data_IF_130053140364
#
_entry.id   IF_130053140364
#
_cell.length_a   1.000
_cell.length_b   1.000
_cell.length_c   1.000
_cell.angle_alpha   90.00
_cell.angle_beta   90.00
_cell.angle_gamma   90.00
#
_symmetry.space_group_name_H-M   'P 1'
#
loop_
_entity.id
_entity.type
_entity.pdbx_description
1 polymer ?
#
# COMPACT_ATOMS: atom_id res chain seq x y z
N UNK A 1 -4.68 12.79 6.93
CA UNK A 1 -5.69 13.05 5.76
C UNK A 1 -5.92 13.26 4.90
N UNK A 2 -5.06 15.01 4.81
CA UNK A 2 -4.99 15.23 3.56
C UNK A 2 -4.20 14.70 2.37
N UNK A 3 -3.07 13.98 2.71
CA UNK A 3 -2.43 12.94 1.96
C UNK A 3 -3.51 11.66 0.97
N UNK A 4 -3.48 10.60 2.33
CA UNK A 4 -4.92 9.85 1.97
C UNK A 4 -6.08 10.31 1.24
N UNK A 5 -6.65 11.47 1.17
CA UNK A 5 -7.53 11.93 0.26
C UNK A 5 -7.07 12.32 -1.24
N UNK A 6 -6.44 12.86 -1.15
CA UNK A 6 -5.35 12.73 -2.34
C UNK A 6 -4.93 11.67 -3.07
N UNK A 7 -4.37 10.62 -2.16
CA UNK A 7 -4.07 9.46 -3.41
C UNK A 7 -5.55 8.56 -3.80
N UNK A 8 -6.16 8.64 -2.69
CA UNK A 8 -7.81 7.88 -2.74
C UNK A 8 -8.42 8.85 -4.08
N UNK A 9 -8.01 9.78 -4.24
CA UNK A 9 -8.42 10.78 -5.74
C UNK A 9 -7.89 10.26 -7.02
N UNK A 10 -6.54 9.98 -6.85
CA UNK A 10 -5.58 9.37 -7.73
C UNK A 10 -5.97 8.13 -8.30
N UNK A 11 -6.33 6.88 -7.04
CA UNK A 11 -6.62 5.84 -7.49
C UNK A 11 -8.45 6.14 -8.22
N UNK A 12 -9.22 6.71 -8.21
CA UNK A 12 -10.35 7.55 -8.61
C UNK A 12 -10.47 7.74 -9.96
N UNK A 13 -9.29 8.74 -10.12
CA UNK A 13 -8.65 9.02 -11.75
C UNK A 13 -7.99 7.99 -12.40
N UNK A 14 -7.51 7.49 -11.68
CA UNK A 14 -6.60 6.21 -12.77
C UNK A 14 -8.17 5.15 -13.21
N UNK A 15 -9.09 4.56 -12.10
CA UNK A 15 -10.02 4.32 -12.65
C UNK A 15 -11.19 5.07 -13.53
N UNK A 16 -11.10 5.97 -13.79
CA UNK A 16 -12.27 7.00 -15.00
C UNK A 16 -11.59 7.15 -15.94
N UNK A 17 -9.95 7.15 -15.84
CA UNK A 17 -9.50 7.64 -17.23
C UNK A 17 -8.71 6.01 -18.03
N UNK A 18 -8.89 4.97 -16.91
CA UNK A 18 -8.63 3.40 -17.34
C UNK A 18 -7.13 3.88 -17.58
N UNK A 19 -6.43 4.49 -16.73
CA UNK A 19 -4.60 4.86 -16.55
C UNK A 19 -4.35 3.06 -15.99
N UNK A 20 -3.92 2.42 -16.52
CA UNK A 20 -3.03 1.26 -15.67
C UNK A 20 -1.53 1.75 -15.53
N UNK A 21 -1.03 2.06 -13.98
CA UNK A 21 -0.08 2.89 -13.65
C UNK A 21 1.07 1.44 -13.94
N UNK A 22 2.44 1.68 -13.66
CA UNK A 22 3.21 0.67 -13.24
C UNK A 22 2.88 0.17 -11.51
N UNK A 23 3.81 -1.08 -11.43
CA UNK A 23 3.43 -1.07 -9.97
C UNK A 23 4.20 -0.46 -9.43
N UNK A 24 5.43 0.31 -9.33
CA UNK A 24 6.09 1.15 -8.74
C UNK A 24 4.97 2.15 -8.61
N UNK A 25 4.74 2.94 -9.26
CA UNK A 25 3.78 4.51 -9.29
C UNK A 25 2.34 3.65 -8.27
N UNK A 26 1.75 2.57 -8.56
CA UNK A 26 0.92 2.28 -7.95
C UNK A 26 1.29 2.36 -6.67
N UNK A 27 1.87 1.86 -6.02
CA UNK A 27 2.84 1.36 -4.69
C UNK A 27 2.91 2.76 -4.15
N UNK A 28 3.26 3.53 -4.70
CA UNK A 28 3.85 5.04 -4.23
C UNK A 28 2.04 6.14 -4.00
N UNK A 29 0.97 5.58 -4.65
CA UNK A 29 -0.52 6.22 -4.23
C UNK A 29 -0.88 5.06 -3.46
N UNK A 30 -0.48 3.87 -3.58
CA UNK A 30 -1.69 2.73 -2.85
C UNK A 30 -0.77 2.60 -1.48
N UNK A 31 0.04 2.64 -0.57
CA UNK A 31 0.60 2.99 1.03
C UNK A 31 -0.23 3.50 1.74
N UNK A 32 -0.27 4.96 0.68
CA UNK A 32 -1.16 6.28 1.53
C UNK A 32 -2.27 5.65 1.57
N UNK A 33 -3.05 5.28 0.56
CA UNK A 33 -4.12 5.32 0.42
C UNK A 33 -5.02 3.94 0.96
N UNK A 34 -4.16 3.16 1.34
CA UNK A 34 -4.73 2.21 2.46
C UNK A 34 -5.00 2.97 4.31
N UNK A 35 -4.97 3.99 4.25
CA UNK A 35 -5.16 4.96 4.97
C UNK A 35 -4.25 4.90 6.47
N UNK A 36 -3.45 3.91 6.71
CA UNK A 36 -2.80 3.76 7.89
C UNK A 36 -2.11 4.58 8.49
N UNK A 37 -1.53 6.40 7.84
CA UNK A 37 -1.41 7.38 8.01
C UNK A 37 -2.51 7.41 9.44
N UNK A 38 -4.01 8.27 8.96
CA UNK A 38 -4.74 8.40 10.00
C UNK A 38 -4.98 7.30 11.37
N UNK A 39 -5.12 6.36 10.65
CA UNK A 39 -5.07 4.86 11.75
C UNK A 39 -4.03 4.97 12.63
N UNK A 40 -2.67 5.23 12.41
CA UNK A 40 -2.01 5.39 12.99
C UNK A 40 -1.00 6.70 13.91
N UNK A 41 -1.03 7.78 13.01
CA UNK A 41 -0.71 8.61 13.66
C UNK A 41 -1.94 9.56 14.49
N UNK A 42 -3.03 9.41 14.29
CA UNK A 42 -3.86 9.85 15.23
C UNK A 42 -3.88 9.51 16.74
N UNK A 43 -4.14 7.89 16.46
CA UNK A 43 -3.98 7.74 18.72
C UNK A 43 -2.59 7.68 18.60
N UNK A 44 -1.47 8.07 18.35
CA UNK A 44 -0.40 8.31 18.77
C UNK A 44 -0.19 9.97 20.02
N UNK A 45 -1.03 10.53 19.77
CA UNK A 45 -1.09 11.99 20.35
C UNK A 45 -2.32 11.37 21.97
N UNK A 46 -2.52 10.13 22.04
CA UNK A 46 -3.43 9.29 23.04
C UNK A 46 -3.06 8.64 23.48
N UNK A 47 -1.53 8.49 23.41
CA UNK A 47 -0.79 7.39 24.06
C UNK A 47 0.16 8.08 25.62
N UNK A 48 0.03 8.92 25.94
CA UNK A 48 0.24 9.38 27.10
C UNK A 48 1.81 9.67 27.35
N UNK A 49 2.60 8.66 26.33
CA UNK A 49 3.85 9.65 25.99
C UNK A 49 4.14 10.75 25.17
N UNK A 50 5.41 11.58 25.91
CA UNK A 50 5.46 12.83 24.96
C UNK A 50 6.27 12.40 23.02
N UNK A 51 5.92 12.57 22.27
CA UNK A 51 5.96 12.21 21.14
C UNK A 51 6.55 13.51 19.81
N UNK A 52 7.76 13.79 20.36
CA UNK A 52 8.41 14.87 20.02
C UNK A 52 7.85 15.11 18.47
N UNK A 53 7.76 16.30 17.59
CA UNK A 53 7.42 16.55 16.44
C UNK A 53 8.50 15.93 15.40
N UNK A 54 9.55 16.04 15.61
CA UNK A 54 10.87 15.54 15.17
C UNK A 54 10.76 14.34 14.84
N UNK A 55 10.64 13.38 15.22
CA UNK A 55 10.35 12.21 15.47
C UNK A 55 9.23 11.54 14.18
N UNK A 56 8.34 12.87 14.10
CA UNK A 56 7.28 12.09 12.86
C UNK A 56 8.56 12.70 11.11
N UNK A 57 9.24 13.23 11.20
CA UNK A 57 10.39 13.70 10.14
C UNK A 57 11.27 12.76 10.56
N UNK A 58 12.11 11.87 10.87
CA UNK A 58 13.00 11.07 11.34
C UNK A 58 13.22 10.07 9.98
N UNK A 59 13.86 9.71 9.19
CA UNK A 59 14.12 9.27 8.37
C UNK A 59 13.87 7.50 8.29
N UNK A 60 14.42 6.99 9.41
CA UNK A 60 13.97 5.58 10.24
C UNK A 60 12.64 5.33 10.58
N UNK A 61 11.32 6.74 10.64
CA UNK A 61 10.21 6.80 11.02
C UNK A 61 9.77 6.55 9.60
N UNK A 62 9.71 7.43 8.62
CA UNK A 62 9.58 7.62 7.32
C UNK A 62 9.68 6.11 6.91
N UNK A 63 10.77 5.25 6.78
CA UNK A 63 10.84 4.13 6.46
C UNK A 63 9.93 3.06 7.21
N UNK A 64 9.87 2.62 8.32
CA UNK A 64 9.14 2.22 8.63
C UNK A 64 7.64 1.83 8.99
N UNK A 65 7.12 3.14 8.58
CA UNK A 65 6.18 3.95 8.46
C UNK A 65 5.70 2.92 6.80
N UNK A 66 6.21 3.56 5.96
CA UNK A 66 6.62 2.79 4.82
C UNK A 66 6.18 1.62 4.19
N UNK A 67 7.07 0.97 4.98
CA UNK A 67 7.63 -0.94 4.80
C UNK A 67 6.08 -1.26 5.27
N UNK A 68 5.92 -1.00 6.80
CA UNK A 68 4.75 -1.01 7.42
C UNK A 68 3.61 -1.15 6.23
N UNK A 69 2.81 -0.20 6.24
CA UNK A 69 1.51 0.53 5.29
C UNK A 69 1.87 -0.65 3.72
N UNK A 70 3.24 -0.55 3.24
CA UNK A 70 3.04 -1.24 2.18
C UNK A 70 2.85 -3.18 1.98
N UNK A 71 3.53 -3.27 3.57
CA UNK A 71 2.67 -4.73 3.60
C UNK A 71 1.24 -4.80 4.23
N UNK A 72 0.97 -4.11 4.77
CA UNK A 72 -0.46 -3.83 4.78
C UNK A 72 -1.62 -3.87 3.64
N UNK A 73 -1.04 -2.94 2.63
CA UNK A 73 -1.72 -2.88 1.24
C UNK A 73 -1.99 -3.68 0.71
N UNK A 74 -0.49 -4.44 0.34
CA UNK A 74 -0.45 -5.92 -0.58
C UNK A 74 -1.49 -6.80 0.03
N UNK A 75 -1.01 -6.99 1.58
CA UNK A 75 -2.13 -8.25 2.15
C UNK A 75 -3.55 -7.85 2.11
N UNK A 76 -3.83 -6.87 1.73
CA UNK A 76 -5.47 -6.19 1.74
C UNK A 76 -5.55 -6.74 0.13
N UNK A 77 -4.56 -5.94 -1.04
CA UNK A 77 -5.38 -6.45 -2.22
C UNK A 77 -5.04 -8.20 -2.55
N UNK A 78 -4.31 -8.78 -1.73
CA UNK A 78 -3.87 -10.41 -2.34
C UNK A 78 -5.63 -11.11 -1.30
N UNK A 79 -6.25 -10.20 -0.75
CA UNK A 79 -7.32 -10.78 0.29
C UNK A 79 -8.65 -10.35 0.38
N UNK A 80 -8.70 -9.13 -0.14
CA UNK A 80 -10.23 -8.42 -0.72
C UNK A 80 -10.01 -8.45 -2.71
N UNK A 81 -8.84 -9.05 -3.44
CA UNK A 81 -8.70 -9.27 -4.86
C UNK A 81 -10.23 -9.13 -5.32
N UNK A 82 -11.03 -10.30 -5.00
CA UNK A 82 -12.52 -10.87 -5.85
C UNK A 82 -13.59 -9.78 -5.20
N UNK A 83 -13.73 -9.26 -4.35
CA UNK A 83 -14.27 -7.83 -3.87
C UNK A 83 -13.79 -6.92 -4.79
N UNK A 84 -12.79 -6.42 -4.69
CA UNK A 84 -12.26 -4.99 -5.15
C UNK A 84 -12.40 -5.84 -7.16
N UNK A 85 -12.25 -6.58 -7.88
CA UNK A 85 -12.34 -7.15 -9.23
C UNK A 85 -13.90 -6.55 -8.99
N UNK A 86 -15.16 -6.72 -8.49
CA UNK A 86 -16.44 -7.24 -8.66
C UNK A 86 -16.68 -5.40 -8.70
N UNK A 87 -15.89 -4.69 -8.28
CA UNK A 87 -16.22 -3.23 -8.39
C UNK A 87 -15.31 -2.52 -9.24
N UNK A 88 -14.39 -2.94 -9.76
CA UNK A 88 -13.96 -2.76 -11.24
C UNK A 88 -12.61 -2.01 -10.62
N UNK A 89 -12.33 -1.96 -9.01
CA UNK A 89 -10.78 -1.54 -8.53
C UNK A 89 -9.99 -1.99 -8.85
N UNK A 90 -9.15 -1.35 -9.39
CA UNK A 90 -7.51 -1.61 -9.99
C UNK A 90 -7.02 -2.13 -8.06
N UNK A 91 -5.82 -3.22 -7.96
CA UNK A 91 -5.21 -3.63 -7.23
C UNK A 91 -3.68 -4.16 -7.42
N UNK A 92 -2.79 -4.32 -6.57
CA UNK A 92 -1.58 -5.12 -6.97
C UNK A 92 -1.81 -6.22 -7.95
N UNK A 93 -2.54 -6.78 -7.67
CA UNK A 93 -2.67 -8.61 -8.16
C UNK A 93 -3.34 -8.35 -9.49
N UNK A 94 -4.31 -7.89 -9.55
CA UNK A 94 -5.02 -7.21 -10.96
C UNK A 94 -3.75 -6.51 -11.63
N UNK A 95 -2.93 -5.39 -12.01
CA UNK A 95 -2.16 -4.91 -12.40
C UNK A 95 -0.88 -5.44 -12.26
N UNK A 96 -0.80 -6.67 -12.15
CA UNK A 96 0.79 -7.69 -11.93
C UNK A 96 0.07 -8.68 -13.24
N UNK A 97 -1.21 -9.08 -13.27
CA UNK A 97 -1.86 -9.88 -14.32
C UNK A 97 -1.93 -8.89 -15.58
N UNK A 98 -2.44 -7.76 -16.06
CA UNK A 98 -2.64 -6.78 -16.95
C UNK A 98 -1.07 -6.70 -17.60
N UNK A 99 -0.22 -6.13 -16.90
CA UNK A 99 1.16 -5.94 -17.39
C UNK A 99 1.84 -7.06 -17.84
N UNK A 100 1.69 -8.56 -17.58
CA UNK A 100 1.85 -9.70 -17.99
C UNK A 100 1.50 -9.91 -19.37
N UNK A 101 0.48 -8.82 -19.70
CA UNK A 101 -0.10 -9.51 -21.42
C UNK A 101 -0.78 -10.64 -21.38
N UNK A 102 -1.03 -11.55 -19.85
CA UNK A 102 -1.69 -12.74 -19.86
C UNK A 102 -0.93 -13.74 -19.43
N UNK A 103 0.47 -13.57 -19.28
CA UNK A 103 0.96 -14.62 -18.77
C UNK A 103 1.84 -14.93 -17.90
N UNK A 104 0.86 -14.01 -16.50
CA UNK A 104 0.49 -14.65 -15.28
C UNK A 104 -0.73 -14.94 -14.83
N UNK A 105 -1.16 -15.77 -14.50
CA UNK A 105 -2.23 -15.94 -13.13
C UNK A 105 -2.56 -15.31 -12.34
N UNK A 106 -3.78 -15.06 -11.80
CA UNK A 106 -4.15 -14.73 -10.82
C UNK A 106 -3.24 -15.31 -9.26
N UNK A 107 -3.54 -16.61 -9.25
CA UNK A 107 -2.47 -17.11 -8.18
C UNK A 107 -1.28 -16.72 -8.45
N UNK A 108 -0.32 -16.94 -9.45
CA UNK A 108 1.16 -16.60 -9.88
C UNK A 108 1.16 -14.93 -9.03
N UNK A 109 0.11 -14.12 -9.83
CA UNK A 109 0.44 -12.68 -9.12
C UNK A 109 0.45 -12.25 -7.79
N UNK A 110 -0.32 -13.51 -6.80
CA UNK A 110 -0.52 -13.45 -5.57
C UNK A 110 0.55 -13.91 -5.06
N UNK A 111 1.13 -15.01 -5.54
CA UNK A 111 2.32 -15.34 -5.23
C UNK A 111 3.63 -14.51 -4.73
N UNK A 112 3.79 -13.62 -6.52
CA UNK A 112 4.94 -12.55 -6.24
C UNK A 112 4.72 -11.79 -5.56
N UNK A 113 3.53 -11.11 -5.23
CA UNK A 113 3.34 -10.37 -3.66
C UNK A 113 3.22 -10.94 -2.75
N UNK A 114 3.03 -12.17 -2.59
CA UNK A 114 3.42 -12.50 -1.27
C UNK A 114 5.09 -12.72 -1.48
N UNK A 115 5.97 -13.07 -2.21
CA UNK A 115 7.50 -12.72 -1.90
C UNK A 115 7.84 -11.50 -1.32
N UNK A 116 6.83 -10.44 -2.06
CA UNK A 116 6.85 -8.69 -1.78
C UNK A 116 6.98 -8.57 -0.35
N UNK A 117 5.76 -9.24 0.05
CA UNK A 117 5.67 -8.81 1.49
C UNK A 117 6.87 -9.39 2.37
N UNK A 118 7.24 -10.79 2.23
CA UNK A 118 8.21 -11.59 2.65
C UNK A 118 9.32 -10.76 2.54
N UNK A 119 10.12 -10.08 1.56
CA UNK A 119 10.94 -9.24 1.39
C UNK A 119 10.93 -8.14 2.43
N UNK A 120 9.74 -7.28 2.42
CA UNK A 120 8.67 -6.17 3.31
C UNK A 120 9.54 -6.56 4.75
N UNK A 121 9.11 -7.84 5.20
CA UNK A 121 8.88 -7.98 6.52
C UNK A 121 10.28 -8.56 7.14
N UNK A 122 11.31 -8.62 5.98
CA UNK A 122 12.76 -9.11 6.29
C UNK A 122 13.20 -7.79 6.66
N UNK A 123 12.68 -6.87 5.85
CA UNK A 123 13.31 -5.53 5.83
C UNK A 123 12.76 -4.42 7.18
N UNK A 124 11.38 -4.94 7.61
CA UNK A 124 11.07 -4.39 8.51
C UNK A 124 11.88 -5.04 10.44
N UNK A 125 11.85 -6.17 10.14
CA UNK A 125 12.43 -6.76 10.90
C UNK A 125 14.03 -6.17 11.40
N UNK A 126 14.89 -5.96 10.51
CA UNK A 126 16.20 -4.92 10.75
C UNK A 126 15.96 -3.84 11.29
N UNK A 127 14.62 -3.08 11.29
CA UNK A 127 14.58 -1.70 11.67
C UNK A 127 14.01 -1.77 13.02
N UNK A 128 13.97 -2.99 13.69
CA UNK A 128 13.26 -3.64 15.18
C UNK A 128 14.61 -4.37 15.93
#
# INVERSE_FOLDING_TARGET
WLALMRTEMTEVEWRNSKHLPSFEEYMKVAYVSFALGPIVHTPMYFLGVNFPEHVLRDEEYDELFTIMSSCCRLLNDIRGFERELSHGKLNSTLLLVRHSGGSLSIEEAKQEIQKSIASLTTDLLRLL
#
